data_IF_007394711807
#
_entry.id   IF_007394711807
#
_cell.length_a   1.000
_cell.length_b   1.000
_cell.length_c   1.000
_cell.angle_alpha   90.00
_cell.angle_beta   90.00
_cell.angle_gamma   90.00
#
_symmetry.space_group_name_H-M   'P 1'
#
loop_
_entity.id
_entity.type
_entity.pdbx_description
1 polymer ?
#
# COMPACT_ATOMS: atom_id res chain seq x y z
N UNK A 1 22.28 27.95 4.70
CA UNK A 1 22.45 26.87 4.17
C UNK A 1 21.78 25.56 3.92
N UNK A 2 20.56 25.72 3.31
CA UNK A 2 19.80 24.29 2.89
C UNK A 2 20.67 23.65 2.03
N UNK A 3 21.35 22.51 2.53
CA UNK A 3 21.61 21.37 1.70
C UNK A 3 20.46 21.01 0.67
N UNK A 4 20.52 20.84 -0.86
CA UNK A 4 20.34 20.57 -1.80
C UNK A 4 19.47 18.75 -1.24
N UNK A 5 18.25 18.99 -0.54
CA UNK A 5 17.88 17.72 -0.32
C UNK A 5 17.04 17.67 -1.30
N UNK A 6 18.08 16.45 -2.43
CA UNK A 6 17.07 15.67 -2.90
C UNK A 6 16.31 14.63 -2.47
N UNK A 7 14.76 14.61 -2.77
CA UNK A 7 13.84 14.30 -3.05
C UNK A 7 14.41 12.84 -2.54
N UNK A 8 13.90 11.75 -2.09
CA UNK A 8 14.35 10.15 -1.84
C UNK A 8 12.99 9.81 -2.76
N UNK A 9 12.84 8.87 -3.84
CA UNK A 9 11.80 8.13 -3.98
C UNK A 9 11.07 7.25 -2.82
N UNK A 10 12.32 6.65 -2.75
CA UNK A 10 11.90 5.26 -1.95
C UNK A 10 11.92 5.44 -0.09
N UNK A 11 11.74 6.84 0.31
CA UNK A 11 11.19 7.78 1.78
C UNK A 11 9.87 7.99 1.33
N UNK A 12 9.98 9.05 0.34
CA UNK A 12 8.44 8.95 -0.13
C UNK A 12 7.43 7.98 -0.31
N UNK A 13 8.08 6.65 -0.72
CA UNK A 13 7.12 5.46 -0.96
C UNK A 13 6.86 5.04 0.23
N UNK A 14 7.61 4.71 1.16
CA UNK A 14 7.80 4.44 2.44
C UNK A 14 6.89 4.82 3.80
N UNK A 15 7.17 6.55 3.49
CA UNK A 15 5.98 7.63 4.15
C UNK A 15 4.43 7.24 3.64
N UNK A 16 4.25 7.00 2.51
CA UNK A 16 3.09 6.78 2.12
C UNK A 16 2.17 5.79 2.55
N UNK A 17 3.34 4.92 2.46
CA UNK A 17 3.06 3.23 3.31
C UNK A 17 2.90 3.40 4.67
N UNK A 18 3.58 3.84 5.08
CA UNK A 18 3.14 4.03 6.47
C UNK A 18 2.37 4.45 7.47
N UNK A 19 1.60 5.49 6.45
CA UNK A 19 0.42 6.15 6.96
C UNK A 19 -0.82 5.38 6.56
N UNK A 20 -0.76 4.82 5.18
CA UNK A 20 -2.46 4.45 4.39
C UNK A 20 -2.04 3.07 4.62
N UNK A 21 -0.86 2.07 4.84
CA UNK A 21 -1.12 0.91 4.87
C UNK A 21 -0.60 0.15 6.50
N UNK A 22 -1.36 -0.99 6.46
CA UNK A 22 -0.43 -2.05 8.02
C UNK A 22 1.22 -2.15 7.72
N UNK A 23 1.13 -2.55 6.90
CA UNK A 23 2.72 -3.00 6.12
C UNK A 23 4.06 -2.25 7.22
N UNK A 24 4.91 -3.02 8.01
CA UNK A 24 6.36 -2.40 8.46
C UNK A 24 7.06 -1.69 8.25
N UNK A 25 6.94 -1.02 7.56
CA UNK A 25 7.92 -0.02 7.15
C UNK A 25 9.05 0.76 8.19
N UNK A 26 10.42 0.78 7.45
CA UNK A 26 11.80 1.36 7.94
C UNK A 26 11.33 2.77 8.45
N UNK A 27 11.91 2.92 9.37
CA UNK A 27 11.87 4.61 10.78
C UNK A 27 12.85 5.33 10.73
N UNK A 28 12.89 6.13 9.97
CA UNK A 28 13.53 7.68 9.51
C UNK A 28 13.16 8.59 9.42
N UNK A 29 14.48 10.08 9.92
CA UNK A 29 13.74 11.05 9.84
C UNK A 29 12.66 11.66 8.40
N UNK A 30 11.56 12.15 8.97
CA UNK A 30 11.12 12.77 7.78
C UNK A 30 11.11 14.11 7.22
N UNK A 31 11.73 14.45 6.02
CA UNK A 31 11.82 15.81 5.93
C UNK A 31 10.70 16.14 4.95
N UNK A 32 11.10 17.73 5.15
CA UNK A 32 9.66 18.66 4.40
C UNK A 32 9.38 18.31 3.40
N UNK A 33 10.57 17.72 2.30
CA UNK A 33 10.43 18.08 0.87
C UNK A 33 9.18 16.28 0.32
N UNK A 34 9.92 14.90 1.59
CA UNK A 34 9.48 13.66 0.81
C UNK A 34 8.12 14.18 1.70
N UNK A 35 7.96 14.63 2.70
CA UNK A 35 6.41 14.91 3.18
C UNK A 35 5.83 15.76 2.00
N UNK A 36 6.18 16.68 1.49
CA UNK A 36 5.31 17.40 0.10
C UNK A 36 4.44 16.39 -0.70
N UNK A 37 5.76 15.07 -1.16
CA UNK A 37 5.47 14.16 -2.12
C UNK A 37 4.48 12.72 -1.55
N UNK A 38 4.55 13.07 -0.45
CA UNK A 38 3.72 11.39 0.03
C UNK A 38 2.79 10.99 -0.25
N UNK A 39 1.64 12.05 -0.55
CA UNK A 39 0.37 12.10 -1.06
C UNK A 39 0.19 11.56 -2.66
N UNK A 40 1.39 11.84 -3.53
CA UNK A 40 1.50 11.59 -4.82
C UNK A 40 1.61 10.02 -5.26
N UNK A 41 2.59 9.62 -4.25
CA UNK A 41 3.01 7.92 -3.87
C UNK A 41 1.62 7.41 -2.96
N UNK A 42 0.64 7.90 -2.53
CA UNK A 42 -0.75 7.06 -2.08
C UNK A 42 -1.45 6.24 -3.15
N UNK A 43 -1.72 6.69 -4.86
CA UNK A 43 -2.07 5.71 -5.35
C UNK A 43 -0.99 3.93 -5.61
N UNK A 44 0.18 4.11 -5.34
CA UNK A 44 0.85 2.99 -5.01
C UNK A 44 0.28 2.05 -4.20
N UNK A 45 -0.35 2.18 -2.84
CA UNK A 45 -1.05 1.40 -1.71
C UNK A 45 -2.25 1.00 -2.40
N UNK A 46 -3.01 1.69 -3.24
CA UNK A 46 -3.93 1.60 -4.05
C UNK A 46 -3.57 0.47 -5.23
N UNK A 47 -2.71 0.47 -5.91
CA UNK A 47 -1.88 -0.68 -6.94
C UNK A 47 -1.26 -1.39 -5.96
N UNK A 48 -0.94 -2.06 -4.74
CA UNK A 48 -0.17 -3.05 -3.90
C UNK A 48 -1.36 -3.75 -3.71
N UNK A 49 -2.64 -3.11 -3.42
CA UNK A 49 -3.88 -3.72 -2.60
C UNK A 49 -4.52 -4.73 -4.28
N UNK A 50 -4.71 -4.18 -5.34
CA UNK A 50 -5.37 -4.47 -6.71
C UNK A 50 -4.88 -5.40 -7.16
N UNK A 51 -3.37 -5.62 -6.66
CA UNK A 51 -2.41 -6.08 -7.12
C UNK A 51 -2.33 -7.90 -6.42
N UNK A 52 -2.95 -7.89 -5.09
CA UNK A 52 -3.24 -8.89 -4.30
C UNK A 52 -4.30 -9.59 -4.21
N UNK A 53 -4.85 -8.10 -4.35
CA UNK A 53 -6.99 -9.11 -4.83
C UNK A 53 -6.69 -10.04 -6.32
N UNK A 54 -5.77 -8.97 -7.07
CA UNK A 54 -5.73 -10.11 -9.13
C UNK A 54 -5.17 -11.50 -8.23
N UNK A 55 -4.13 -10.98 -8.07
CA UNK A 55 -3.37 -12.71 -7.69
C UNK A 55 -4.27 -13.56 -6.93
N UNK A 56 -4.78 -13.30 -5.57
CA UNK A 56 -5.96 -13.84 -4.84
C UNK A 56 -7.16 -14.51 -5.72
N UNK A 57 -7.50 -13.56 -6.77
CA UNK A 57 -8.68 -14.21 -7.78
C UNK A 57 -8.11 -15.61 -8.70
N UNK A 58 -7.06 -14.64 -9.18
CA UNK A 58 -6.68 -15.35 -9.87
C UNK A 58 -6.19 -17.23 -9.78
N UNK A 59 -5.48 -17.52 -8.35
CA UNK A 59 -5.49 -18.44 -7.80
C UNK A 59 -6.74 -18.99 -7.05
N UNK A 60 -7.40 -18.64 -6.15
CA UNK A 60 -8.63 -18.87 -6.28
C UNK A 60 -9.29 -19.53 -7.16
N UNK A 61 -9.90 -19.07 -8.20
CA UNK A 61 -10.23 -19.75 -9.43
C UNK A 61 -9.11 -20.50 -9.99
N UNK A 62 -8.38 -20.68 -9.85
CA UNK A 62 -7.28 -22.12 -10.20
C UNK A 62 -7.45 -23.26 -9.63
N UNK A 63 -7.87 -23.07 -8.34
CA UNK A 63 -7.72 -24.22 -7.38
C UNK A 63 -9.44 -24.40 -7.17
N UNK A 64 -10.36 -23.88 -8.22
CA UNK A 64 -11.99 -24.18 -7.84
C UNK A 64 -12.52 -23.52 -6.73
N UNK A 65 -12.16 -22.34 -5.78
CA UNK A 65 -12.89 -22.05 -4.99
C UNK A 65 -14.32 -21.39 -5.33
N UNK A 66 -15.48 -21.88 -4.29
CA UNK A 66 -16.43 -21.27 -4.74
C UNK A 66 -16.78 -19.75 -4.46
N UNK A 67 -17.55 -19.11 -4.77
CA UNK A 67 -18.02 -17.90 -5.21
C UNK A 67 -17.67 -16.85 -3.78
N UNK A 68 -18.33 -17.64 -2.72
CA UNK A 68 -18.83 -16.77 -1.90
C UNK A 68 -17.59 -16.86 -0.84
N UNK A 69 -16.68 -17.77 -0.69
CA UNK A 69 -15.51 -17.37 -0.07
C UNK A 69 -14.26 -16.78 -0.56
N UNK A 70 -14.40 -16.95 -1.76
CA UNK A 70 -13.69 -16.07 -2.67
C UNK A 70 -14.11 -14.46 -2.76
N UNK A 71 -14.80 -14.28 -2.33
CA UNK A 71 -15.66 -12.87 -2.46
C UNK A 71 -15.50 -12.23 -0.93
N UNK A 72 -15.93 -13.13 -0.52
CA UNK A 72 -15.49 -12.64 1.39
C UNK A 72 -13.92 -12.48 1.69
N UNK A 73 -13.04 -13.45 0.91
CA UNK A 73 -11.54 -12.82 0.91
C UNK A 73 -10.93 -11.52 0.23
N UNK A 74 -11.48 -11.67 -0.90
CA UNK A 74 -11.53 -10.49 -1.53
C UNK A 74 -11.74 -8.98 -0.77
N UNK A 75 -13.20 -9.03 -0.68
CA UNK A 75 -13.70 -8.14 0.30
C UNK A 75 -12.74 -7.39 1.46
N UNK A 76 -12.24 -8.46 2.48
CA UNK A 76 -11.54 -8.56 3.49
C UNK A 76 -10.06 -8.07 3.51
N UNK A 77 -9.22 -8.11 2.63
CA UNK A 77 -8.16 -7.95 2.00
C UNK A 77 -7.59 -6.83 2.17
N UNK A 78 -8.03 -5.75 1.36
CA UNK A 78 -8.07 -4.46 1.62
C UNK A 78 -7.84 -3.92 3.17
N UNK A 79 -8.91 -3.90 4.03
CA UNK A 79 -9.40 -3.72 5.18
C UNK A 79 -7.71 -4.16 5.95
N UNK A 80 -7.38 -5.84 5.47
CA UNK A 80 -6.35 -6.36 6.67
C UNK A 80 -4.91 -5.38 5.98
N UNK A 81 -5.19 -4.73 4.69
CA UNK A 81 -3.70 -4.25 4.41
C UNK A 81 -3.60 -2.81 4.86
N UNK A 82 -4.71 -1.87 4.45
CA UNK A 82 -4.89 -0.80 4.80
C UNK A 82 -5.32 -0.37 6.22
N UNK A 83 -5.72 -1.40 7.01
CA UNK A 83 -6.19 -1.49 8.40
C UNK A 83 -7.58 -1.11 8.49
N UNK A 84 -8.61 -0.94 8.04
CA UNK A 84 -9.86 -0.35 7.69
C UNK A 84 -10.18 1.34 7.92
N UNK A 85 -9.01 1.55 6.65
CA UNK A 85 -9.10 3.37 6.86
C UNK A 85 -10.30 3.59 5.57
N UNK A 86 -11.41 3.25 5.88
CA UNK A 86 -12.17 3.99 4.89
C UNK A 86 -13.31 5.15 5.37
#
# INVERSE_FOLDING_TARGET
MKTEQHCNVAKVVAIAFSMYSKIPMPQFSWEEEERRYAMAAFPLVGLLIDLLEAILFFCGKKIGLPALPLSILLLLLPVLVDGGIH
#
